data_IF_610677427475
#
_entry.id   IF_610677427475
#
_cell.length_a   1.000
_cell.length_b   1.000
_cell.length_c   1.000
_cell.angle_alpha   90.00
_cell.angle_beta   90.00
_cell.angle_gamma   90.00
#
_symmetry.space_group_name_H-M   'P 1'
#
loop_
_entity.id
_entity.type
_entity.pdbx_description
1 polymer ?
#
# COMPACT_ATOMS: atom_id res chain seq x y z
N UNK A 1 -18.87 13.75 22.52
CA UNK A 1 -18.67 12.19 22.34
C UNK A 1 -17.72 12.67 20.67
N UNK A 2 -16.80 13.31 20.79
CA UNK A 2 -15.86 13.47 19.73
C UNK A 2 -16.17 12.62 18.41
N UNK A 3 -16.32 12.83 17.31
CA UNK A 3 -16.20 11.45 16.54
C UNK A 3 -14.99 11.32 15.72
N UNK A 4 -14.78 10.30 16.57
CA UNK A 4 -13.26 9.51 16.37
C UNK A 4 -13.50 9.51 14.43
N UNK A 5 -12.64 9.76 14.07
CA UNK A 5 -12.34 10.36 12.45
C UNK A 5 -11.81 9.21 11.97
N UNK A 6 -12.46 8.47 10.95
CA UNK A 6 -11.74 7.81 9.82
C UNK A 6 -10.65 7.75 9.49
N UNK A 7 -9.70 7.11 9.99
CA UNK A 7 -8.15 7.59 9.55
C UNK A 7 -8.00 6.53 8.05
N UNK A 8 -8.80 5.17 7.87
CA UNK A 8 -8.64 4.93 6.26
C UNK A 8 -8.82 5.94 5.49
N UNK A 9 -8.03 5.18 4.26
CA UNK A 9 -8.07 5.57 2.94
C UNK A 9 -8.64 5.02 1.87
N UNK A 10 -10.02 5.34 0.80
CA UNK A 10 -10.58 4.37 0.15
C UNK A 10 -9.87 4.55 -1.19
N UNK A 11 -9.23 3.63 -1.51
CA UNK A 11 -8.47 3.09 -2.83
C UNK A 11 -9.63 2.68 -4.11
N UNK A 12 -9.96 3.25 -5.21
CA UNK A 12 -10.74 3.12 -6.25
C UNK A 12 -9.99 2.19 -7.18
N UNK A 13 -10.26 1.24 -7.25
CA UNK A 13 -9.17 0.32 -8.15
C UNK A 13 -10.65 -0.80 -9.23
N UNK A 14 -9.95 -1.27 -9.73
CA UNK A 14 -11.12 -2.26 -10.98
C UNK A 14 -10.90 -3.61 -10.03
N UNK A 15 -11.88 -4.39 -10.58
CA UNK A 15 -12.03 -5.59 -10.13
C UNK A 15 -10.62 -6.51 -10.59
N UNK A 16 -10.41 -6.72 -11.49
CA UNK A 16 -8.78 -7.14 -12.22
C UNK A 16 -7.74 -7.32 -11.46
N UNK A 17 -7.41 -6.36 -11.34
CA UNK A 17 -6.54 -5.23 -10.73
C UNK A 17 -6.75 -5.83 -8.80
N UNK A 18 -7.65 -5.64 -8.33
CA UNK A 18 -8.20 -5.45 -7.10
C UNK A 18 -7.43 -7.46 -6.65
N UNK A 19 -7.85 -8.19 -8.03
CA UNK A 19 -8.27 -9.79 -7.42
C UNK A 19 -5.97 -9.74 -7.65
N UNK A 20 -5.61 -9.08 -8.59
CA UNK A 20 -4.61 -9.25 -8.59
C UNK A 20 -3.23 -8.53 -7.64
N UNK A 21 -3.55 -8.29 -6.76
CA UNK A 21 -3.49 -7.43 -5.88
C UNK A 21 -3.37 -8.45 -4.82
N UNK A 22 -4.61 -9.06 -4.26
CA UNK A 22 -5.11 -10.24 -3.29
C UNK A 22 -3.76 -11.46 -3.71
N UNK A 23 -4.19 -12.02 -5.11
CA UNK A 23 -2.97 -12.94 -5.00
C UNK A 23 -2.27 -12.54 -4.98
N UNK A 24 -1.10 -11.39 -5.09
CA UNK A 24 0.10 -11.36 -4.70
C UNK A 24 0.32 -10.86 -3.04
N UNK A 25 -0.63 -10.45 -2.72
CA UNK A 25 -0.15 -10.29 -1.29
C UNK A 25 0.01 -11.53 -0.73
N UNK A 26 -1.67 -12.82 -0.74
CA UNK A 26 -0.97 -14.10 -0.58
C UNK A 26 -0.13 -15.10 -0.75
N UNK A 27 0.32 -14.97 -2.20
CA UNK A 27 1.42 -15.66 -2.60
C UNK A 27 2.79 -14.98 -1.51
N UNK A 28 2.97 -14.05 -1.18
CA UNK A 28 3.98 -13.39 -0.09
C UNK A 28 3.80 -13.25 0.75
N UNK A 29 2.36 -14.33 1.47
CA UNK A 29 2.56 -14.60 2.73
C UNK A 29 2.23 -13.22 3.92
N UNK A 30 1.50 -12.48 3.22
CA UNK A 30 0.96 -11.16 3.69
C UNK A 30 -0.55 -11.29 4.30
N UNK A 31 -1.08 -11.10 5.31
CA UNK A 31 -2.10 -11.18 6.26
C UNK A 31 -3.47 -10.64 6.07
N UNK A 32 -3.25 -9.34 5.21
CA UNK A 32 -3.84 -8.87 4.32
C UNK A 32 -3.49 -8.24 3.04
N UNK A 33 -5.24 -7.91 2.11
CA UNK A 33 -4.38 -6.84 1.14
C UNK A 33 -3.93 -5.17 1.70
N UNK A 34 -4.89 -4.86 2.95
CA UNK A 34 -4.21 -3.43 3.37
C UNK A 34 -2.55 -3.07 3.49
N UNK A 35 -2.17 -4.58 4.57
CA UNK A 35 -0.63 -4.73 4.94
C UNK A 35 -0.22 -4.69 3.73
N UNK A 36 -0.15 -5.34 2.61
CA UNK A 36 0.37 -5.44 1.55
C UNK A 36 0.57 -4.16 0.83
N UNK A 37 -0.50 -3.17 0.66
CA UNK A 37 -0.50 -2.01 0.15
C UNK A 37 0.45 -1.37 0.62
N UNK A 38 0.15 -0.87 1.65
CA UNK A 38 0.82 -0.37 3.00
C UNK A 38 2.42 -0.71 2.52
N UNK A 39 3.19 -1.64 2.63
CA UNK A 39 4.12 -2.52 1.98
C UNK A 39 4.48 -1.49 0.74
N UNK A 40 4.06 -1.62 -0.12
CA UNK A 40 4.08 -1.39 -1.58
C UNK A 40 4.25 0.36 -1.31
N UNK A 41 3.76 1.02 -0.46
CA UNK A 41 3.84 2.26 -0.18
C UNK A 41 5.01 2.77 0.11
N UNK A 42 5.34 2.19 1.43
CA UNK A 42 6.66 2.21 2.01
C UNK A 42 8.13 2.08 1.19
N UNK A 43 7.37 0.98 0.50
CA UNK A 43 9.14 0.45 -0.62
C UNK A 43 9.30 1.74 -1.53
N UNK A 44 8.25 2.34 -2.42
CA UNK A 44 8.29 3.12 -3.45
C UNK A 44 8.35 4.60 -2.31
N UNK A 45 8.15 5.27 -1.41
CA UNK A 45 8.51 6.32 -0.92
C UNK A 45 9.37 6.08 -0.42
N UNK A 46 10.48 5.02 -0.07
CA UNK A 46 12.13 4.70 0.47
C UNK A 46 12.69 4.77 -0.92
N UNK A 47 12.36 4.07 -2.28
CA UNK A 47 13.09 4.31 -3.40
C UNK A 47 13.09 5.56 -3.72
N UNK A 48 12.14 6.13 -3.10
CA UNK A 48 11.98 7.70 -4.04
C UNK A 48 13.32 8.33 -2.95
N UNK A 49 12.88 8.28 -1.65
CA UNK A 49 14.10 9.14 -0.79
C UNK A 49 15.16 8.92 -1.41
N UNK A 50 15.56 7.44 -1.51
CA UNK A 50 16.66 7.08 -1.82
C UNK A 50 17.58 7.61 -2.76
N UNK A 51 16.92 7.68 -4.12
CA UNK A 51 17.17 8.57 -5.46
C UNK A 51 17.35 9.67 -4.58
N UNK A 52 16.71 10.56 -4.28
CA UNK A 52 16.38 11.59 -4.26
C UNK A 52 17.88 12.32 -3.25
N UNK A 53 18.37 11.18 -2.58
CA UNK A 53 19.47 11.64 -1.80
C UNK A 53 20.91 11.34 -2.47
N UNK A 54 20.66 10.25 -3.44
CA UNK A 54 22.27 10.41 -4.17
C UNK A 54 21.94 11.31 -5.66
N UNK A 55 21.04 12.21 -6.16
CA UNK A 55 20.93 13.10 -7.17
C UNK A 55 21.78 14.56 -6.45
N UNK A 56 21.71 14.60 -4.54
CA UNK A 56 21.84 15.83 -4.22
C UNK A 56 23.44 15.99 -3.84
#
# INVERSE_FOLDING_TARGET
MDKIKDSTIQIRINKSDKAKLKYLAELRGYKSLSEYILYLALKDISESEFINKRMK
#
